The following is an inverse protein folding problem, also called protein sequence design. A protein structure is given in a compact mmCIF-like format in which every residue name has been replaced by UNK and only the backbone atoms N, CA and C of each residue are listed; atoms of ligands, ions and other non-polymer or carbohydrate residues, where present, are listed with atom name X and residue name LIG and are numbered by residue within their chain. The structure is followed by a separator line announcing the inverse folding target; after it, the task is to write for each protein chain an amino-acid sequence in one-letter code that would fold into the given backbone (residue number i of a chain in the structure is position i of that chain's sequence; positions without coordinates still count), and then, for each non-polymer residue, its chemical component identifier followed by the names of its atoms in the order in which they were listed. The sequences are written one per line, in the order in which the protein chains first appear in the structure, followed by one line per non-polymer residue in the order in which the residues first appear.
data_IF_155025400462
#
_entry.id   IF_155025400462
#
_cell.length_a   1.000
_cell.length_b   1.000
_cell.length_c   1.000
_cell.angle_alpha   90.00
_cell.angle_beta   90.00
_cell.angle_gamma   90.00
#
_symmetry.space_group_name_H-M   'P 1'
#
loop_
_entity.id
_entity.type
_entity.pdbx_description
1 polymer ?
#
# COMPACT_ATOMS: atom_id res chain seq x y z
N UNK A 1 31.64 -36.90 -24.33
CA UNK A 1 32.71 -35.92 -23.79
C UNK A 1 32.18 -34.50 -23.38
N UNK A 2 31.33 -34.54 -22.32
CA UNK A 2 30.66 -34.17 -21.52
C UNK A 2 31.18 -32.57 -21.32
N UNK A 3 31.01 -31.31 -21.48
CA UNK A 3 31.61 -29.98 -21.58
C UNK A 3 30.77 -29.41 -20.63
N UNK A 4 30.87 -29.47 -19.41
CA UNK A 4 29.83 -28.42 -18.50
C UNK A 4 30.40 -26.83 -18.87
N UNK A 5 29.86 -26.05 -19.61
CA UNK A 5 30.28 -24.84 -19.37
C UNK A 5 29.57 -23.84 -17.85
N UNK A 6 30.51 -24.49 -17.14
CA UNK A 6 29.44 -23.53 -15.50
C UNK A 6 30.29 -21.78 -16.15
N UNK A 7 29.03 -21.44 -16.14
CA UNK A 7 28.91 -19.59 -16.70
C UNK A 7 29.37 -19.36 -15.46
N UNK A 8 30.70 -18.73 -15.28
CA UNK A 8 31.05 -17.76 -13.85
C UNK A 8 30.82 -16.54 -14.37
N UNK A 9 29.64 -16.61 -13.30
CA UNK A 9 28.85 -15.07 -12.76
C UNK A 9 29.87 -14.41 -12.41
N UNK A 10 30.78 -13.09 -13.04
CA UNK A 10 31.44 -13.03 -11.84
C UNK A 10 30.60 -12.10 -10.93
N UNK A 11 31.54 -12.21 -9.78
CA UNK A 11 31.11 -10.71 -8.76
C UNK A 11 30.78 -9.50 -8.96
N UNK A 12 30.86 -9.31 -10.39
CA UNK A 12 30.40 -7.26 -11.35
C UNK A 12 29.35 -7.76 -12.12
N UNK A 13 28.92 -9.08 -12.59
CA UNK A 13 27.34 -9.44 -12.90
C UNK A 13 26.46 -9.22 -12.02
N UNK A 14 26.84 -9.59 -10.82
CA UNK A 14 26.25 -9.69 -9.22
C UNK A 14 25.98 -8.24 -9.05
N UNK A 15 26.46 -6.89 -9.76
CA UNK A 15 26.17 -5.79 -8.86
C UNK A 15 25.06 -5.00 -9.49
N UNK A 16 24.47 -3.99 -8.50
CA UNK A 16 22.84 -3.47 -9.22
C UNK A 16 23.90 -2.19 -10.23
N UNK A 17 23.31 -2.75 -11.40
CA UNK A 17 23.55 -1.96 -12.56
C UNK A 17 23.14 0.05 -12.02
N UNK A 18 21.66 -0.21 -11.83
CA UNK A 18 21.34 0.99 -11.43
C UNK A 18 21.79 1.61 -10.28
N UNK A 19 22.19 2.40 -10.01
CA UNK A 19 23.09 3.24 -9.25
C UNK A 19 21.96 4.22 -8.54
N UNK A 20 21.04 4.59 -9.45
CA UNK A 20 20.01 5.44 -9.22
C UNK A 20 19.15 5.30 -7.89
N UNK A 21 19.04 5.43 -7.07
CA UNK A 21 18.12 5.29 -5.91
C UNK A 21 17.07 5.64 -6.40
N UNK A 22 15.81 5.04 -5.66
CA UNK A 22 14.69 5.42 -5.61
C UNK A 22 13.88 6.90 -4.70
N UNK A 23 13.66 7.85 -5.89
CA UNK A 23 13.22 9.12 -5.14
C UNK A 23 11.78 8.74 -5.12
N UNK A 24 11.40 9.21 -3.43
CA UNK A 24 10.35 9.06 -2.90
C UNK A 24 9.16 10.22 -3.41
N UNK A 25 9.67 10.72 -4.29
CA UNK A 25 8.46 11.86 -4.69
C UNK A 25 7.59 11.64 -6.12
N UNK A 26 8.05 10.55 -6.79
CA UNK A 26 7.09 10.38 -7.57
C UNK A 26 5.98 9.43 -7.36
N UNK A 27 4.83 9.21 -6.77
CA UNK A 27 3.78 7.96 -6.77
C UNK A 27 2.21 8.20 -7.32
N UNK A 28 2.10 7.57 -7.75
CA UNK A 28 0.98 7.49 -8.30
C UNK A 28 -0.40 6.25 -7.24
N UNK A 29 -1.40 6.58 -6.79
CA UNK A 29 -2.06 5.55 -6.42
C UNK A 29 -3.39 5.35 -7.13
N UNK A 30 -4.23 4.22 -7.30
CA UNK A 30 -5.26 4.24 -7.94
C UNK A 30 -6.31 3.47 -6.87
N UNK A 31 -7.30 3.54 -6.49
CA UNK A 31 -8.01 3.22 -6.07
C UNK A 31 -9.64 3.44 -6.75
N UNK A 32 -10.19 1.87 -7.01
CA UNK A 32 -10.88 2.08 -8.30
C UNK A 32 -12.64 2.85 -7.59
N UNK A 33 -12.77 2.22 -6.32
CA UNK A 33 -13.61 2.59 -5.49
C UNK A 33 -13.79 3.90 -5.00
N UNK A 34 -12.59 5.04 -4.93
CA UNK A 34 -12.50 6.70 -4.66
C UNK A 34 -11.03 6.81 -5.35
N UNK A 35 -11.78 7.36 -6.38
CA UNK A 35 -10.97 8.10 -7.39
C UNK A 35 -10.87 9.77 -7.01
N UNK A 36 -11.61 10.24 -6.53
CA UNK A 36 -11.03 11.52 -5.90
C UNK A 36 -10.11 11.09 -4.64
N UNK A 37 -9.95 10.23 -3.88
CA UNK A 37 -8.74 10.06 -2.71
C UNK A 37 -7.41 9.94 -3.60
N UNK A 38 -7.75 9.31 -4.55
CA UNK A 38 -6.49 8.46 -5.02
C UNK A 38 -5.66 9.91 -5.87
N UNK A 39 -6.48 11.09 -6.07
CA UNK A 39 -6.00 12.41 -6.86
C UNK A 39 -5.43 13.34 -5.81
N UNK A 40 -5.67 13.23 -4.70
CA UNK A 40 -5.71 14.63 -3.70
C UNK A 40 -4.39 13.71 -2.54
N UNK A 41 -3.90 12.10 -3.27
CA UNK A 41 -2.81 11.63 -2.07
C UNK A 41 -1.10 12.52 -2.01
N UNK A 42 -0.86 12.56 -1.21
CA UNK A 42 -0.08 13.15 -0.69
C UNK A 42 1.27 12.47 -0.17
N UNK A 43 0.76 11.73 0.57
CA UNK A 43 1.88 10.16 0.98
C UNK A 43 1.40 9.08 0.91
N UNK A 44 1.96 8.23 0.56
CA UNK A 44 1.14 6.49 0.68
C UNK A 44 2.57 5.50 1.65
N UNK A 45 2.31 4.61 2.21
CA UNK A 45 3.13 4.15 2.71
C UNK A 45 3.21 2.55 2.11
N UNK A 46 4.29 2.05 1.78
CA UNK A 46 4.52 0.47 1.15
C UNK A 46 4.31 -0.24 3.06
N UNK A 47 3.41 -1.43 2.59
CA UNK A 47 3.44 -1.81 4.03
C UNK A 47 4.65 -3.18 4.47
N UNK A 48 4.76 -3.15 5.38
CA UNK A 48 5.91 -4.34 6.01
C UNK A 48 4.89 -5.67 5.90
N UNK A 49 6.06 -6.46 5.76
CA UNK A 49 5.63 -7.88 5.66
C UNK A 49 6.66 -8.65 7.11
N UNK A 50 5.60 -8.89 7.60
CA UNK A 50 6.49 -9.98 8.67
C UNK A 50 6.16 -11.72 8.45
N UNK A 51 6.79 -12.41 9.00
CA UNK A 51 7.02 -13.40 9.12
C UNK A 51 6.93 -13.85 10.57
N UNK A 52 6.10 -14.63 11.07
CA UNK A 52 6.33 -14.98 12.10
C UNK A 52 7.18 -16.51 12.68
N UNK A 53 8.11 -16.21 13.33
CA UNK A 53 9.05 -16.88 13.90
C UNK A 53 8.40 -18.05 14.85
N UNK A 54 8.97 -19.76 14.71
CA UNK A 54 8.76 -20.34 15.79
C UNK A 54 9.83 -20.94 16.29
N UNK A 55 9.74 -20.95 17.67
CA UNK A 55 10.77 -21.17 18.27
C UNK A 55 10.83 -22.75 18.49
N UNK A 56 12.09 -23.47 18.17
CA UNK A 56 12.16 -24.94 18.36
C UNK A 56 13.44 -25.40 19.42
N UNK A 57 13.26 -25.44 20.86
CA UNK A 57 13.98 -25.76 21.50
C UNK A 57 14.54 -27.35 21.65
N UNK A 58 16.11 -26.88 21.51
CA UNK A 58 17.23 -28.00 21.55
C UNK A 58 17.33 -28.08 23.43
N UNK A 59 18.13 -29.29 23.96
CA UNK A 59 18.79 -29.19 24.86
C UNK A 59 19.81 -28.50 24.92
N UNK A 60 20.66 -27.60 24.00
CA UNK A 60 22.05 -26.89 24.51
C UNK A 60 21.64 -25.31 23.45
N UNK A 61 20.34 -24.96 22.75
CA UNK A 61 20.15 -23.41 22.65
C UNK A 61 18.49 -23.86 21.61
N UNK A 62 18.08 -22.77 21.82
CA UNK A 62 16.50 -22.03 20.63
C UNK A 62 17.51 -22.05 19.62
N UNK A 63 16.49 -22.74 18.39
CA UNK A 63 16.85 -22.89 17.16
C UNK A 63 15.15 -22.06 16.39
N UNK A 64 15.11 -20.72 16.08
CA UNK A 64 14.09 -19.92 15.42
C UNK A 64 14.20 -20.69 14.18
N UNK A 65 13.10 -21.31 14.07
CA UNK A 65 12.22 -21.66 12.31
C UNK A 65 11.46 -20.72 12.00
N UNK A 66 11.56 -20.97 10.56
CA UNK A 66 10.29 -19.83 10.05
C UNK A 66 9.16 -20.35 9.92
N UNK A 67 8.01 -19.77 10.60
CA UNK A 67 6.85 -19.87 10.94
C UNK A 67 5.91 -19.90 9.70
N UNK A 68 4.82 -20.32 9.47
CA UNK A 68 3.53 -20.37 8.13
C UNK A 68 2.83 -19.17 7.75
N UNK A 69 2.60 -18.92 8.82
CA UNK A 69 1.89 -16.99 8.59
C UNK A 69 2.73 -15.82 8.62
N UNK A 70 2.28 -15.40 7.10
CA UNK A 70 2.72 -13.72 6.70
C UNK A 70 1.64 -12.80 6.92
N UNK A 71 2.20 -11.95 8.11
CA UNK A 71 1.53 -10.82 8.31
C UNK A 71 1.56 -9.10 7.45
N UNK A 72 0.77 -9.23 7.23
CA UNK A 72 0.98 -7.68 6.04
C UNK A 72 -0.29 -6.76 7.41
N UNK A 73 1.09 -5.74 7.43
CA UNK A 73 0.72 -4.53 8.28
C UNK A 73 -0.30 -3.57 7.14
N UNK A 74 -0.88 -2.79 7.80
CA UNK A 74 -1.96 -2.08 7.06
C UNK A 74 -1.34 -0.31 6.22
N UNK A 75 -1.86 -0.45 5.39
CA UNK A 75 -2.03 0.92 4.63
C UNK A 75 -2.05 1.90 4.75
N UNK A 76 -1.79 3.18 5.09
CA UNK A 76 -2.17 4.27 5.32
C UNK A 76 -1.76 4.97 3.70
N UNK A 77 -2.79 5.93 3.92
CA UNK A 77 -2.86 7.16 2.97
C UNK A 77 -3.03 8.32 3.35
N UNK A 78 -2.83 9.57 2.95
CA UNK A 78 -2.75 10.95 3.53
C UNK A 78 -3.25 11.60 2.37
N UNK A 79 -4.74 12.10 2.55
CA UNK A 79 -4.85 12.83 1.01
C UNK A 79 -4.94 14.38 1.91
N UNK A 80 -5.48 15.25 0.69
CA UNK A 80 -5.79 16.95 1.12
C UNK A 80 -7.20 16.94 1.25
N UNK A 81 -7.92 17.34 1.49
CA UNK A 81 -9.76 17.20 1.66
C UNK A 81 -10.05 18.32 1.27
N UNK A 82 -10.99 18.15 0.36
CA UNK A 82 -11.62 19.10 -0.71
C UNK A 82 -12.51 19.61 -0.44
N UNK A 83 -13.01 20.78 -0.97
CA UNK A 83 -13.74 22.07 -0.37
C UNK A 83 -15.10 21.61 0.22
N UNK A 84 -15.47 20.50 -1.11
CA UNK A 84 -17.01 19.92 -1.11
C UNK A 84 -16.90 18.63 0.11
N UNK A 85 -15.94 18.28 0.92
CA UNK A 85 -15.50 17.09 1.47
C UNK A 85 -15.45 15.43 0.97
N UNK A 86 -15.63 15.96 -0.05
CA UNK A 86 -16.68 14.66 -1.65
C UNK A 86 -15.34 13.28 -1.53
N UNK A 87 -14.00 13.49 -0.64
CA UNK A 87 -13.27 12.77 -0.54
C UNK A 87 -13.51 11.92 0.68
N UNK A 88 -13.82 13.02 1.61
CA UNK A 88 -13.90 12.06 3.03
C UNK A 88 -15.24 11.61 3.47
N UNK A 89 -15.97 12.28 2.36
CA UNK A 89 -17.49 11.26 2.22
C UNK A 89 -17.66 10.44 1.88
N UNK A 90 -16.68 9.59 0.77
CA UNK A 90 -16.55 8.65 -0.09
C UNK A 90 -15.87 7.95 0.93
N UNK A 91 -15.21 8.00 1.45
CA UNK A 91 -14.06 6.94 2.26
C UNK A 91 -15.52 6.80 3.69
N UNK A 92 -15.70 7.82 4.60
CA UNK A 92 -16.79 7.57 5.39
C UNK A 92 -18.16 6.72 4.85
N UNK A 93 -18.62 6.90 3.98
CA UNK A 93 -19.91 6.40 3.12
C UNK A 93 -19.03 4.71 3.15
N UNK A 94 -18.14 4.33 2.57
CA UNK A 94 -17.48 3.25 1.96
C UNK A 94 -17.54 2.78 3.51
N UNK A 95 -16.62 3.36 4.43
CA UNK A 95 -16.72 2.78 5.78
C UNK A 95 -18.02 1.95 6.60
N UNK A 96 -19.24 3.04 6.02
CA UNK A 96 -20.46 2.67 6.91
C UNK A 96 -21.50 1.81 6.00
N UNK A 97 -21.14 1.59 4.51
CA UNK A 97 -21.49 0.69 3.83
C UNK A 97 -20.95 -1.17 3.94
N UNK A 98 -19.72 -0.67 4.98
CA UNK A 98 -19.56 -2.13 5.41
C UNK A 98 -20.13 -2.64 6.87
N UNK A 99 -20.47 -0.98 7.93
CA UNK A 99 -20.22 -1.29 9.16
C UNK A 99 -21.65 -1.47 9.06
N UNK A 100 -22.81 -1.42 9.07
CA UNK A 100 -23.94 -1.30 9.05
C UNK A 100 -24.52 -0.71 10.12
N UNK A 101 -24.32 0.96 10.01
CA UNK A 101 -25.18 2.15 10.77
C UNK A 101 -25.79 2.32 11.61
N UNK A 102 -27.12 1.93 10.67
CA UNK A 102 -28.23 2.67 11.05
C UNK A 102 -29.81 1.54 10.34
N UNK A 103 -29.27 1.06 9.17
CA UNK A 103 -30.51 0.14 8.78
C UNK A 103 -30.26 -0.89 7.97
N UNK A 104 -30.64 -1.86 7.59
CA UNK A 104 -30.73 -3.19 6.60
C UNK A 104 -30.39 -2.63 5.01
N UNK A 105 -31.11 -1.23 4.91
CA UNK A 105 -31.35 -0.73 3.41
C UNK A 105 -30.41 -0.18 3.05
N UNK A 106 -29.42 0.49 4.32
CA UNK A 106 -28.09 1.20 3.44
C UNK A 106 -26.94 0.07 3.12
N UNK A 107 -27.60 -1.58 3.38
CA UNK A 107 -26.23 -2.16 3.65
C UNK A 107 -25.66 -2.42 2.50
N UNK A 108 -24.48 -1.83 1.75
CA UNK A 108 -24.03 -2.98 0.51
C UNK A 108 -23.98 -4.20 0.77
N UNK A 109 -24.42 -5.04 0.06
CA UNK A 109 -24.14 -7.03 0.30
C UNK A 109 -22.63 -7.00 0.51
N UNK A 110 -22.26 -7.25 1.20
CA UNK A 110 -20.74 -7.96 1.46
C UNK A 110 -20.30 -9.05 0.71
N UNK A 111 -20.54 -8.53 -0.85
CA UNK A 111 -19.79 -9.13 -1.72
C UNK A 111 -19.03 -8.28 -2.25
N UNK A 112 -18.81 -8.88 -3.80
CA UNK A 112 -17.34 -8.57 -4.68
C UNK A 112 -17.12 -6.31 -4.85
N UNK A 113 -18.59 -6.39 -4.09
CA UNK A 113 -18.65 -4.60 -4.24
C UNK A 113 -18.21 -3.99 -2.93
N UNK A 114 -18.25 -4.92 -2.04
CA UNK A 114 -17.60 -4.30 -0.63
C UNK A 114 -16.50 -4.00 -0.64
N UNK A 115 -15.48 -4.55 -1.67
CA UNK A 115 -14.29 -4.25 -1.28
C UNK A 115 -13.88 -4.00 -2.73
N UNK A 116 -12.47 -3.04 -2.49
CA UNK A 116 -11.78 -2.60 -4.00
C UNK A 116 -10.49 -2.61 -4.04
N UNK A 117 -9.78 -2.89 -5.45
CA UNK A 117 -8.55 -3.07 -5.52
C UNK A 117 -7.91 -2.25 -6.04
N UNK A 118 -6.61 -1.82 -5.45
CA UNK A 118 -5.92 -0.68 -5.29
C UNK A 118 -4.80 -1.16 -5.99
N UNK A 119 -3.83 0.29 -6.82
CA UNK A 119 -2.49 0.16 -7.56
C UNK A 119 -1.50 1.35 -7.11
N UNK A 120 -1.02 0.99 -6.18
CA UNK A 120 0.05 2.25 -6.15
C UNK A 120 1.35 2.00 -7.26
N UNK A 121 1.65 2.96 -8.33
CA UNK A 121 2.67 3.48 -8.95
C UNK A 121 4.02 3.82 -8.57
N UNK A 122 4.89 3.44 -8.43
CA UNK A 122 6.04 4.38 -7.86
C UNK A 122 7.27 4.54 -9.14
N UNK A 123 7.28 6.26 -9.48
CA UNK A 123 7.89 6.27 -10.42
C UNK A 123 9.24 6.73 -9.65
N UNK A 124 10.25 6.86 -10.95
CA UNK A 124 11.70 7.31 -10.75
C UNK A 124 11.41 8.90 -10.93
N UNK A 125 13.11 9.58 -10.73
CA UNK A 125 13.28 10.65 -11.00
C UNK A 125 13.22 11.37 -11.92
N UNK A 126 12.69 10.91 -13.14
CA UNK A 126 12.81 10.91 -14.08
C UNK A 126 10.74 10.86 -14.71
N UNK A 127 10.02 10.66 -13.93
CA UNK A 127 8.66 10.33 -14.00
C UNK A 127 8.25 9.43 -14.79
N UNK A 128 9.34 7.84 -14.73
CA UNK A 128 9.30 6.96 -15.92
C UNK A 128 8.82 6.02 -14.50
N UNK A 129 7.32 5.08 -14.59
CA UNK A 129 6.96 3.76 -13.73
C UNK A 129 8.49 2.55 -13.54
N UNK A 130 8.63 2.66 -12.03
CA UNK A 130 9.66 1.92 -12.36
C UNK A 130 8.89 0.38 -11.29
N UNK A 131 7.96 0.33 -10.77
CA UNK A 131 7.09 -0.48 -10.02
C UNK A 131 6.03 -0.39 -9.66
N UNK A 132 5.04 -1.64 -9.34
CA UNK A 132 3.42 -1.54 -8.92
C UNK A 132 3.36 -2.58 -7.85
N UNK A 133 2.72 -1.56 -7.09
CA UNK A 133 2.47 -2.55 -5.94
C UNK A 133 1.07 -2.74 -6.40
N UNK A 134 0.62 -3.79 -6.15
CA UNK A 134 -1.58 -4.35 -6.51
C UNK A 134 -1.50 -4.45 -5.24
N UNK A 135 -2.72 -4.24 -4.28
CA UNK A 135 -3.31 -4.64 -3.63
C UNK A 135 -4.55 -5.31 -3.76
N UNK A 136 -5.04 -6.05 -2.81
CA UNK A 136 -6.21 -7.23 -3.75
C UNK A 136 -7.34 -7.10 -2.13
N UNK A 137 -8.63 -7.09 -2.28
CA UNK A 137 -9.41 -6.50 -1.62
C UNK A 137 -9.51 -5.54 -0.65
N UNK A 138 -9.03 -4.31 -1.23
CA UNK A 138 -8.91 -3.34 -0.23
C UNK A 138 -10.16 -3.22 1.10
N UNK A 139 -10.18 -2.53 1.70
CA UNK A 139 -11.29 -1.63 2.47
C UNK A 139 -11.13 -0.83 4.10
N UNK A 140 -11.16 0.26 3.80
CA UNK A 140 -10.99 1.53 5.00
C UNK A 140 -11.54 0.65 6.25
N UNK A 141 -10.72 0.72 7.17
CA UNK A 141 -10.86 0.84 8.44
C UNK A 141 -10.84 1.61 9.48
N UNK A 142 -9.67 2.88 9.15
CA UNK A 142 -9.72 4.12 9.80
C UNK A 142 -9.70 5.07 8.82
N UNK A 143 -10.40 6.68 9.60
CA UNK A 143 -10.34 7.76 8.87
C UNK A 143 -10.04 8.70 9.95
N UNK A 144 -8.69 9.14 9.79
CA UNK A 144 -8.60 10.74 10.84
C UNK A 144 -9.32 11.60 11.41
N UNK A 145 -9.83 12.13 12.00
CA UNK A 145 -10.82 13.39 12.47
C UNK A 145 -9.77 14.62 11.69
N UNK A 146 -11.00 15.75 11.20
CA UNK A 146 -10.81 16.37 11.08
C UNK A 146 -10.76 17.53 11.69
N UNK A 147 -9.82 19.11 12.16
CA UNK A 147 -9.69 19.29 12.99
C UNK A 147 -10.36 21.41 12.16
N UNK A 148 -10.93 21.74 12.73
CA UNK A 148 -11.77 22.92 12.17
C UNK A 148 -11.05 23.96 13.46
N UNK A 149 -10.33 25.13 13.06
CA UNK A 149 -10.00 26.44 14.21
C UNK A 149 -10.83 27.26 13.26
N UNK A 150 -11.81 28.02 14.24
CA UNK A 150 -12.25 29.06 13.70
C UNK A 150 -11.09 30.57 14.03
N UNK A 151 -10.18 29.76 14.83
CA UNK A 151 -9.01 31.25 15.34
C UNK A 151 -8.05 31.76 14.34
N UNK A 152 -7.95 30.13 13.67
CA UNK A 152 -6.23 30.20 12.57
C UNK A 152 -6.84 31.67 11.58
N UNK A 153 -6.02 32.52 11.02
CA UNK A 153 -5.72 33.68 10.39
C UNK A 153 -5.40 33.38 8.85
N UNK A 154 -4.64 32.01 8.83
CA UNK A 154 -3.79 31.48 7.39
C UNK A 154 -4.59 30.33 6.89
N UNK A 155 -4.68 30.30 5.69
CA UNK A 155 -4.94 29.29 4.73
C UNK A 155 -4.09 27.52 5.27
N UNK A 156 -4.69 27.08 6.06
CA UNK A 156 -4.31 25.73 6.23
C UNK A 156 -5.06 25.13 5.45
N UNK A 157 -4.52 24.10 4.89
CA UNK A 157 -5.49 22.73 4.10
C UNK A 157 -5.15 21.52 4.72
N UNK A 158 -6.40 21.23 4.82
CA UNK A 158 -6.87 19.96 5.92
C UNK A 158 -6.38 18.71 5.50
N UNK A 159 -6.08 18.21 5.96
CA UNK A 159 -4.96 16.76 5.43
C UNK A 159 -5.72 15.61 6.61
N UNK A 160 -6.50 14.59 5.75
CA UNK A 160 -6.86 13.19 6.36
C UNK A 160 -6.26 11.79 5.90
N UNK A 161 -5.56 11.12 6.74
CA UNK A 161 -5.54 9.82 6.81
C UNK A 161 -6.28 8.78 6.49
N UNK A 162 -6.52 7.90 5.81
CA UNK A 162 -7.37 6.80 5.66
C UNK A 162 -6.29 5.46 5.87
N UNK A 163 -6.61 4.59 6.98
CA UNK A 163 -5.79 3.46 6.79
C UNK A 163 -7.02 2.43 6.63
N UNK A 164 -6.47 1.43 5.79
CA UNK A 164 -6.91 -0.23 4.76
C UNK A 164 -6.30 -1.34 4.99
N UNK A 165 -7.16 -1.90 5.03
CA UNK A 165 -6.97 -3.52 5.25
C UNK A 165 -7.00 -3.95 3.87
N UNK A 166 -6.85 -5.14 3.97
CA UNK A 166 -6.35 -6.15 2.23
C UNK A 166 -6.03 -7.34 2.94
N UNK A 167 -6.55 -8.00 1.87
CA UNK A 167 -6.20 -9.82 1.64
C UNK A 167 -4.73 -10.22 1.37
N UNK A 168 -3.73 -9.63 0.63
CA UNK A 168 -2.45 -9.60 0.14
C UNK A 168 -2.25 -8.01 -0.76
N UNK A 169 -0.77 -8.18 -0.82
CA UNK A 169 -0.68 -7.12 -2.16
C UNK A 169 0.78 -7.82 -2.66
N UNK A 170 0.65 -7.40 -3.98
CA UNK A 170 1.98 -7.44 -4.71
C UNK A 170 2.91 -6.65 -5.11
N UNK A 171 4.05 -6.88 -5.36
CA UNK A 171 5.25 -5.59 -5.76
C UNK A 171 5.53 -6.51 -7.33
N UNK A 172 5.57 -5.74 -8.81
CA UNK A 172 5.46 -5.83 -9.95
C UNK A 172 6.58 -4.76 -10.03
N UNK A 173 8.11 -5.61 -10.54
CA UNK A 173 9.04 -4.64 -11.23
C UNK A 173 8.80 -4.03 -12.48
N UNK A 174 8.88 -2.74 -13.37
CA UNK A 174 8.05 -2.56 -14.20
C UNK A 174 9.51 -2.22 -15.06
N UNK A 175 10.65 -2.25 -14.42
CA UNK A 175 11.86 -2.13 -15.25
C UNK A 175 12.48 -2.74 -15.95
N UNK A 176 12.24 -2.90 -17.18
CA UNK A 176 13.17 -3.77 -18.08
C UNK A 176 14.36 -4.32 -17.71
N UNK A 177 14.70 -4.84 -16.74
CA UNK A 177 16.49 -5.50 -17.05
C UNK A 177 16.64 -6.16 -18.33
N UNK A 178 17.45 -5.33 -19.03
CA UNK A 178 18.04 -5.44 -20.02
C UNK A 178 19.17 -7.23 -19.34
N UNK A 179 18.64 -7.80 -20.32
CA UNK A 179 19.38 -9.45 -19.70
C UNK A 179 20.50 -9.24 -20.20
#
# INVERSE_FOLDING_TARGET
MATTGSGNLTAWDRQIRNRNFLSPVGFKFNLQKAPTVDFFSQSANIPSINLGVAIQSTYLKDIPVPGDKLVFNDFSIRFLVDENLKNYLEISNWMRGLGYPESLDEAIPLNTEAFSDGGLVIFNSSMNAIARVNFKDMFPTDLTQLEFDAQNTDINYIVAEATFKYTVFDIVSLITDDT
#
